data_IF_328682224190
#
_entry.id   IF_328682224190
#
_cell.length_a   1.000
_cell.length_b   1.000
_cell.length_c   1.000
_cell.angle_alpha   90.00
_cell.angle_beta   90.00
_cell.angle_gamma   90.00
#
_symmetry.space_group_name_H-M   'P 1'
#
loop_
_entity.id
_entity.type
_entity.pdbx_description
1 polymer ?
#
# COMPACT_ATOMS: atom_id res chain seq x y z
N UNK A 1 0.35 -8.91 48.05
CA UNK A 1 -0.69 -8.53 46.41
C UNK A 1 -0.16 -7.25 46.09
N UNK A 2 0.79 -7.30 45.33
CA UNK A 2 1.24 -6.21 44.84
C UNK A 2 2.31 -6.04 43.51
N UNK A 3 1.76 -7.14 42.51
CA UNK A 3 3.36 -7.14 42.05
C UNK A 3 2.94 -7.92 40.18
N UNK A 4 1.86 -8.91 40.33
CA UNK A 4 1.62 -9.82 39.34
C UNK A 4 0.51 -9.15 38.51
N UNK A 5 -0.25 -8.12 39.27
CA UNK A 5 -1.12 -7.38 38.74
C UNK A 5 -1.08 -5.87 37.92
N UNK A 6 0.22 -5.76 37.90
CA UNK A 6 0.72 -4.47 37.42
C UNK A 6 1.72 -4.96 35.91
N UNK A 7 2.39 -5.95 36.31
CA UNK A 7 2.85 -6.74 34.94
C UNK A 7 2.05 -7.21 33.61
N UNK A 8 0.57 -7.80 34.37
CA UNK A 8 -0.30 -8.08 33.36
C UNK A 8 -0.92 -6.74 32.76
N UNK A 9 -1.12 -5.95 33.16
CA UNK A 9 -1.73 -4.08 32.60
C UNK A 9 -0.82 -3.90 31.71
N UNK A 10 0.58 -3.67 31.93
CA UNK A 10 1.34 -3.60 30.71
C UNK A 10 1.68 -4.78 29.68
N UNK A 11 1.32 -5.39 29.87
CA UNK A 11 1.42 -6.81 28.80
C UNK A 11 0.12 -6.84 27.90
N UNK A 12 -1.37 -6.80 28.52
CA UNK A 12 -2.43 -6.23 27.19
C UNK A 12 -2.70 -4.98 26.74
N UNK A 13 -1.23 -4.02 27.06
CA UNK A 13 -1.84 -2.47 25.93
C UNK A 13 -0.72 -2.88 25.18
N UNK A 14 -0.32 -3.90 24.53
CA UNK A 14 0.92 -3.71 23.43
C UNK A 14 -0.37 -4.77 22.17
N UNK A 15 -1.20 -5.40 22.00
CA UNK A 15 -2.07 -6.03 21.51
C UNK A 15 -3.04 -5.59 20.43
N UNK A 16 -2.74 -4.27 20.36
CA UNK A 16 -4.06 -3.31 20.10
C UNK A 16 -3.47 -2.07 19.07
N UNK A 17 -2.27 -2.56 18.42
CA UNK A 17 -1.91 -1.52 17.65
C UNK A 17 -1.48 -1.97 16.39
N UNK A 18 -2.02 -1.08 15.02
CA UNK A 18 -1.32 -1.56 13.47
C UNK A 18 -0.46 -0.77 13.31
N UNK A 19 0.71 -1.04 12.85
CA UNK A 19 1.94 -0.11 12.05
C UNK A 19 1.84 -0.29 10.34
N UNK A 20 1.27 0.89 10.00
CA UNK A 20 1.06 0.69 8.34
C UNK A 20 2.15 1.55 7.83
N UNK A 21 2.84 1.18 6.61
CA UNK A 21 3.53 2.02 5.67
C UNK A 21 3.52 1.83 4.71
N UNK A 22 2.75 2.47 3.65
CA UNK A 22 2.61 2.42 2.16
C UNK A 22 3.37 3.65 1.40
N UNK A 23 4.13 3.13 0.32
CA UNK A 23 4.47 4.22 -0.62
C UNK A 23 4.98 3.48 -2.26
N UNK A 24 4.37 4.46 -3.11
CA UNK A 24 4.84 4.06 -4.35
C UNK A 24 6.33 4.32 -4.59
N UNK A 25 6.66 3.06 -5.39
CA UNK A 25 8.47 3.06 -5.14
C UNK A 25 8.70 3.37 -6.52
N UNK A 26 8.45 4.09 -7.28
CA UNK A 26 8.21 4.75 -8.81
C UNK A 26 9.46 3.58 -9.51
N UNK A 27 8.88 2.26 -9.59
CA UNK A 27 10.08 1.34 -9.83
C UNK A 27 11.56 1.07 -9.19
N UNK A 28 11.61 1.94 -8.02
CA UNK A 28 12.90 2.22 -7.87
C UNK A 28 13.75 2.80 -8.68
N UNK A 29 13.06 4.27 -9.58
CA UNK A 29 13.98 4.69 -10.51
C UNK A 29 14.28 6.26 -10.44
N UNK A 30 14.51 6.74 -9.06
CA UNK A 30 14.48 7.74 -8.43
C UNK A 30 14.27 9.05 -9.64
N UNK A 31 13.13 9.10 -9.75
CA UNK A 31 12.55 10.07 -10.71
C UNK A 31 12.90 9.72 -12.39
N UNK A 32 13.82 9.09 -12.89
CA UNK A 32 14.60 8.68 -14.04
C UNK A 32 13.71 8.12 -14.99
N UNK A 33 13.67 8.42 -16.43
CA UNK A 33 12.06 7.93 -17.08
C UNK A 33 12.89 8.04 -18.46
N UNK A 34 13.48 7.06 -18.99
CA UNK A 34 14.20 7.12 -20.39
C UNK A 34 13.47 6.57 -21.49
N UNK A 35 12.10 5.97 -21.31
CA UNK A 35 11.03 5.48 -22.58
C UNK A 35 9.38 6.08 -21.75
N UNK A 36 8.64 5.75 -22.86
CA UNK A 36 7.46 6.02 -22.75
C UNK A 36 6.84 5.49 -21.21
N UNK A 37 5.75 5.55 -20.61
CA UNK A 37 5.55 5.46 -19.51
C UNK A 37 5.27 4.34 -19.55
N UNK A 38 4.78 2.89 -20.35
CA UNK A 38 4.74 2.10 -20.61
C UNK A 38 5.77 1.17 -20.93
N UNK A 39 7.04 1.94 -21.01
CA UNK A 39 8.11 0.29 -21.43
C UNK A 39 9.18 0.40 -20.68
N UNK A 40 8.98 0.72 -19.44
CA UNK A 40 9.49 -0.47 -18.14
C UNK A 40 11.34 -0.59 -18.58
N UNK A 41 12.05 0.32 -18.51
CA UNK A 41 13.85 -0.29 -18.74
C UNK A 41 14.50 -0.48 -17.43
N UNK A 42 14.92 -1.35 -17.40
CA UNK A 42 16.06 -1.71 -15.95
C UNK A 42 16.80 -0.47 -15.80
N UNK A 43 17.52 0.33 -16.90
CA UNK A 43 18.07 1.28 -16.61
C UNK A 43 17.64 2.30 -16.15
N UNK A 44 16.49 2.22 -15.91
CA UNK A 44 15.99 3.60 -15.20
C UNK A 44 16.29 2.92 -13.85
N UNK A 45 15.92 2.43 -13.26
CA UNK A 45 15.96 1.81 -11.50
C UNK A 45 17.22 2.10 -11.42
N UNK A 46 17.46 2.92 -9.91
CA UNK A 46 18.65 3.18 -9.30
C UNK A 46 18.86 2.11 -8.03
N UNK A 47 20.27 2.13 -7.68
CA UNK A 47 20.45 1.40 -6.85
C UNK A 47 20.44 1.98 -5.58
N UNK A 48 21.13 2.76 -5.33
CA UNK A 48 20.69 3.58 -4.07
C UNK A 48 19.55 3.60 -3.62
N UNK A 49 18.61 4.42 -4.35
CA UNK A 49 17.24 4.37 -4.20
C UNK A 49 16.78 3.35 -3.43
N UNK A 50 16.92 1.98 -4.48
CA UNK A 50 16.30 0.99 -3.85
C UNK A 50 17.02 0.23 -2.25
N UNK A 51 18.52 0.55 -2.88
CA UNK A 51 18.83 0.21 -1.70
C UNK A 51 18.50 1.24 0.04
N UNK A 52 18.34 2.23 -0.40
CA UNK A 52 17.69 3.08 0.67
C UNK A 52 16.21 2.88 0.97
N UNK A 53 14.83 2.56 0.12
CA UNK A 53 13.88 1.90 0.12
C UNK A 53 13.77 0.75 0.90
N UNK A 54 14.63 -0.63 0.81
CA UNK A 54 15.16 -1.71 1.25
C UNK A 54 15.37 -1.56 2.98
N UNK A 55 16.52 -1.08 3.10
CA UNK A 55 17.00 -0.37 4.30
C UNK A 55 15.79 0.52 5.46
N UNK A 56 14.76 1.38 4.56
CA UNK A 56 13.75 2.31 5.55
C UNK A 56 12.63 1.08 5.85
N UNK A 57 12.79 0.30 5.15
CA UNK A 57 11.04 -1.11 4.84
C UNK A 57 11.88 -1.86 6.17
N UNK A 58 13.03 -2.18 6.52
CA UNK A 58 13.39 -2.74 7.03
C UNK A 58 13.61 -2.30 8.67
N UNK A 59 14.38 -1.12 9.10
CA UNK A 59 14.05 -0.10 9.92
C UNK A 59 12.54 -0.34 10.66
N UNK A 60 11.52 -0.25 9.68
CA UNK A 60 10.36 0.43 10.05
C UNK A 60 9.56 -0.96 10.80
N UNK A 61 9.54 -2.09 9.80
CA UNK A 61 9.20 -3.55 10.56
C UNK A 61 10.09 -4.26 11.38
N UNK A 62 11.30 -3.57 11.80
CA UNK A 62 11.99 -3.73 12.82
C UNK A 62 11.99 -3.05 14.42
N UNK A 63 11.26 -1.58 14.04
CA UNK A 63 11.15 -1.23 15.17
C UNK A 63 9.77 -1.19 15.54
N UNK A 64 8.84 -1.68 14.93
CA UNK A 64 7.25 -1.99 15.24
C UNK A 64 7.05 -3.06 15.05
N UNK A 65 5.69 -3.27 16.04
CA UNK A 65 4.99 -4.27 16.11
C UNK A 65 3.90 -4.06 15.53
N UNK A 66 3.19 -5.53 14.69
CA UNK A 66 2.06 -5.76 13.86
C UNK A 66 2.42 -4.97 12.71
N UNK A 67 3.75 -4.40 12.13
CA UNK A 67 4.13 -3.90 10.82
C UNK A 67 4.07 -4.41 9.34
N UNK A 68 3.36 -3.76 8.77
CA UNK A 68 3.17 -4.13 7.46
C UNK A 68 3.58 -2.73 6.55
N UNK A 69 4.15 -3.06 5.33
CA UNK A 69 4.23 -2.41 4.42
C UNK A 69 4.10 -2.56 2.83
N UNK A 70 3.08 -1.75 2.58
CA UNK A 70 2.46 -1.80 1.05
C UNK A 70 3.04 -0.75 0.29
N UNK A 71 3.39 -1.64 -0.99
CA UNK A 71 4.62 -0.87 -1.91
C UNK A 71 3.52 -0.87 -3.43
N UNK A 72 3.29 -0.17 -3.67
CA UNK A 72 3.00 0.06 -4.89
C UNK A 72 3.81 0.37 -6.26
N UNK A 73 3.61 -0.08 -7.21
CA UNK A 73 5.08 0.05 -8.41
C UNK A 73 5.93 -1.07 -8.10
N UNK A 74 6.34 -1.96 -7.86
CA UNK A 74 7.28 -2.50 -7.54
C UNK A 74 7.33 -3.06 -9.11
N UNK A 75 8.59 -3.04 -9.73
CA UNK A 75 8.65 -3.84 -11.18
C UNK A 75 8.76 -4.86 -10.85
N UNK A 76 7.90 -5.80 -11.90
CA UNK A 76 7.77 -6.95 -12.08
C UNK A 76 8.79 -7.42 -13.65
N UNK A 77 8.12 -6.87 -13.83
CA UNK A 77 9.06 -7.35 -15.55
C UNK A 77 9.29 -6.04 -16.87
N UNK A 78 10.73 -5.97 -16.97
CA UNK A 78 11.07 -4.83 -18.09
C UNK A 78 11.00 -5.14 -18.99
N UNK A 79 12.01 -4.18 -20.16
CA UNK A 79 11.84 -4.55 -21.09
C UNK A 79 13.93 -4.53 -21.41
N UNK A 80 13.89 -5.57 -22.12
CA UNK A 80 15.28 -5.72 -22.28
C UNK A 80 15.14 -5.99 -24.01
N UNK A 81 15.47 -5.21 -24.66
CA UNK A 81 15.66 -5.09 -26.47
C UNK A 81 14.28 -5.64 -26.77
N UNK A 82 14.01 -7.06 -27.67
CA UNK A 82 12.50 -7.47 -28.03
C UNK A 82 11.92 -8.42 -26.87
N UNK A 83 11.89 -8.79 -25.55
CA UNK A 83 11.50 -10.00 -24.83
C UNK A 83 11.43 -8.85 -23.18
N UNK A 84 10.81 -9.16 -22.58
CA UNK A 84 10.44 -9.13 -20.94
C UNK A 84 10.55 -9.88 -20.29
N UNK A 85 12.10 -9.64 -19.21
CA UNK A 85 12.52 -9.95 -18.18
C UNK A 85 12.07 -9.59 -17.07
N UNK A 86 11.56 -10.81 -15.95
CA UNK A 86 12.14 -10.46 -14.67
C UNK A 86 12.51 -9.27 -14.34
N UNK A 87 12.87 -8.45 -13.94
CA UNK A 87 13.32 -7.29 -13.25
C UNK A 87 14.29 -7.97 -12.10
N UNK A 88 15.63 -7.57 -12.19
CA UNK A 88 16.69 -7.98 -11.35
C UNK A 88 16.31 -7.38 -9.85
N UNK A 89 15.83 -6.18 -9.93
CA UNK A 89 15.10 -5.54 -8.39
C UNK A 89 14.04 -6.11 -7.91
N UNK A 90 13.35 -6.67 -8.62
CA UNK A 90 12.15 -7.48 -8.15
C UNK A 90 12.65 -8.85 -7.52
N UNK A 91 14.05 -9.99 -7.71
CA UNK A 91 14.82 -10.53 -7.81
C UNK A 91 15.76 -10.03 -6.01
N UNK A 92 16.14 -9.53 -6.23
CA UNK A 92 17.06 -8.59 -5.10
C UNK A 92 15.70 -8.52 -3.84
N UNK A 93 15.00 -8.19 -4.33
CA UNK A 93 13.73 -8.02 -2.98
C UNK A 93 13.27 -9.03 -2.16
N UNK A 94 13.37 -10.26 -3.15
CA UNK A 94 12.73 -11.48 -2.50
C UNK A 94 14.30 -12.05 -1.53
N UNK A 95 15.56 -11.60 -2.10
CA UNK A 95 16.49 -12.02 -1.37
C UNK A 95 17.04 -11.27 -0.03
N UNK A 96 16.48 -9.87 -0.09
CA UNK A 96 16.93 -8.69 0.98
C UNK A 96 15.81 -9.10 1.83
N UNK A 97 14.80 -10.00 1.55
CA UNK A 97 13.30 -9.99 2.57
C UNK A 97 13.52 -11.57 2.55
N UNK A 98 14.30 -12.36 2.98
CA UNK A 98 14.27 -14.18 2.96
C UNK A 98 13.13 -14.73 3.44
N UNK A 99 12.42 -15.43 3.37
CA UNK A 99 10.95 -16.24 3.42
C UNK A 99 11.31 -16.90 4.72
N UNK A 100 12.48 -17.22 5.58
CA UNK A 100 12.00 -17.67 7.19
C UNK A 100 11.59 -16.53 8.09
N UNK A 101 11.88 -15.29 7.62
CA UNK A 101 11.61 -14.36 8.36
C UNK A 101 10.70 -13.53 8.01
N UNK A 102 10.67 -12.91 6.83
CA UNK A 102 9.43 -12.29 6.06
C UNK A 102 8.82 -12.86 4.94
N UNK A 103 7.74 -12.28 4.97
CA UNK A 103 6.43 -12.83 3.50
C UNK A 103 6.42 -11.49 2.76
N UNK A 104 6.98 -11.89 1.89
CA UNK A 104 6.14 -10.70 0.42
C UNK A 104 4.63 -11.25 -0.27
N UNK A 105 4.02 -10.88 0.03
CA UNK A 105 2.52 -10.86 -0.67
C UNK A 105 2.38 -10.85 -1.95
N UNK A 106 1.93 -10.93 -3.04
CA UNK A 106 1.37 -10.14 -4.01
C UNK A 106 0.32 -10.71 -4.96
N UNK A 107 -0.12 -10.35 -5.43
CA UNK A 107 -1.23 -10.97 -6.43
C UNK A 107 -0.59 -10.97 -8.18
N UNK A 108 0.29 -11.86 -8.44
CA UNK A 108 0.16 -11.94 -9.47
C UNK A 108 0.07 -12.64 -10.33
N UNK A 109 -0.81 -12.08 -11.12
CA UNK A 109 -1.99 -13.23 -12.44
C UNK A 109 -1.26 -13.86 -13.06
N UNK A 110 -1.60 -14.81 -14.17
CA UNK A 110 -1.02 -15.07 -15.23
C UNK A 110 -0.49 -14.40 -16.43
N UNK A 111 -1.70 -13.22 -16.43
CA UNK A 111 -1.64 -12.24 -17.45
C UNK A 111 -0.05 -11.47 -17.43
N UNK A 112 0.13 -10.93 -18.70
CA UNK A 112 0.92 -9.72 -18.65
C UNK A 112 1.36 -8.66 -17.48
N UNK A 113 2.04 -8.83 -16.65
CA UNK A 113 2.45 -8.09 -15.46
C UNK A 113 3.61 -7.40 -15.94
N UNK A 114 3.73 -5.44 -15.65
CA UNK A 114 5.03 -4.75 -15.43
C UNK A 114 5.57 -4.66 -14.41
N UNK A 115 4.41 -4.40 -13.83
CA UNK A 115 4.78 -3.32 -12.06
C UNK A 115 3.37 -4.09 -11.17
N UNK A 116 3.75 -4.17 -10.32
CA UNK A 116 3.25 -5.09 -8.60
C UNK A 116 2.47 -3.93 -7.48
N UNK A 117 1.69 -4.01 -7.21
CA UNK A 117 1.48 -3.86 -5.43
C UNK A 117 1.85 -4.86 -4.69
N UNK A 118 2.69 -4.61 -4.01
CA UNK A 118 3.05 -6.12 -2.68
C UNK A 118 2.51 -5.20 -1.50
N UNK A 119 2.74 -6.85 -0.23
CA UNK A 119 3.27 -6.40 0.94
C UNK A 119 4.48 -6.97 1.09
N UNK A 120 5.23 -6.29 2.13
CA UNK A 120 6.52 -7.00 3.32
C UNK A 120 5.87 -6.81 4.26
N UNK A 121 5.81 -8.00 5.21
CA UNK A 121 5.65 -8.13 6.42
C UNK A 121 6.44 -9.36 7.31
N UNK A 122 6.76 -9.14 8.41
CA UNK A 122 7.29 -10.43 9.32
C UNK A 122 6.16 -11.55 9.44
N UNK A 123 6.32 -12.80 9.48
CA UNK A 123 6.16 -13.56 9.63
C UNK A 123 5.29 -14.06 10.60
N UNK A 124 3.69 -14.40 10.87
CA UNK A 124 3.12 -15.10 11.41
C UNK A 124 1.83 -13.75 12.37
N UNK A 125 1.93 -12.94 11.85
CA UNK A 125 1.29 -11.58 12.08
C UNK A 125 0.09 -11.59 11.12
N UNK A 126 0.36 -11.20 10.51
CA UNK A 126 -0.86 -11.11 9.13
C UNK A 126 -1.05 -12.54 8.18
N UNK A 127 -1.57 -12.99 7.13
CA UNK A 127 -1.83 -13.97 6.90
C UNK A 127 -2.54 -13.42 5.22
N UNK A 128 -2.46 -14.13 4.36
CA UNK A 128 -3.54 -13.78 3.15
C UNK A 128 -4.87 -13.81 3.05
N UNK A 129 -5.99 -12.88 2.60
CA UNK A 129 -7.03 -13.07 2.38
C UNK A 129 -7.23 -13.54 1.09
N UNK A 130 -7.41 -14.78 1.31
CA UNK A 130 -7.91 -15.86 0.27
C UNK A 130 -9.41 -15.49 -0.37
N UNK A 131 -10.45 -14.59 0.98
CA UNK A 131 -12.22 -14.50 0.12
C UNK A 131 -11.97 -13.03 -0.67
N UNK A 132 -10.87 -12.51 -0.47
CA UNK A 132 -10.57 -11.58 -1.63
C UNK A 132 -10.06 -11.26 -2.56
N UNK A 133 -10.83 -10.95 -3.88
CA UNK A 133 -10.40 -11.71 -5.26
C UNK A 133 -9.95 -10.68 -6.16
N UNK A 134 -8.79 -9.90 -6.26
CA UNK A 134 -9.27 -8.27 -6.90
C UNK A 134 -9.33 -8.47 -8.69
N UNK A 135 -9.94 -7.95 -8.99
CA UNK A 135 -9.49 -7.90 -10.46
C UNK A 135 -8.14 -7.73 -10.93
N UNK A 136 -7.24 -7.00 -10.55
CA UNK A 136 -6.09 -7.15 -11.27
C UNK A 136 -5.16 -7.06 -10.05
N UNK A 137 -3.50 -7.14 -10.30
CA UNK A 137 -2.35 -7.25 -9.37
C UNK A 137 -1.96 -5.85 -9.20
N UNK A 138 -2.77 -4.91 -8.75
CA UNK A 138 -2.54 -3.72 -8.06
C UNK A 138 -3.58 -3.70 -6.71
N UNK A 139 -4.26 -4.41 -6.32
CA UNK A 139 -4.66 -4.41 -5.27
C UNK A 139 -4.17 -6.07 -4.21
N UNK A 140 -4.10 -5.98 -2.99
CA UNK A 140 -3.44 -6.90 -2.00
C UNK A 140 -4.59 -7.12 -1.27
N UNK A 141 -4.95 -8.50 -0.56
CA UNK A 141 -5.83 -8.08 0.98
C UNK A 141 -4.94 -9.15 1.75
N UNK A 142 -5.03 -8.33 2.81
CA UNK A 142 -4.27 -9.39 3.93
C UNK A 142 -5.21 -9.66 5.32
N UNK A 143 -5.16 -10.45 6.37
CA UNK A 143 -6.20 -10.47 7.42
C UNK A 143 -5.05 -10.26 8.49
N UNK A 144 -5.58 -9.57 9.81
CA UNK A 144 -4.84 -9.44 10.64
C UNK A 144 -5.47 -10.40 11.68
N UNK A 145 -5.20 -11.41 11.94
CA UNK A 145 -6.57 -12.46 12.62
C UNK A 145 -7.73 -12.32 12.22
N UNK A 146 -8.92 -12.77 12.69
CA UNK A 146 -10.07 -13.06 12.29
C UNK A 146 -10.72 -11.68 12.62
N UNK A 147 -10.20 -10.16 12.48
CA UNK A 147 -10.40 -9.10 13.03
C UNK A 147 -10.28 -8.07 12.14
N UNK A 148 -9.47 -7.81 11.17
CA UNK A 148 -9.14 -7.14 10.49
C UNK A 148 -8.59 -7.03 9.48
N UNK A 149 -9.30 -6.40 8.29
CA UNK A 149 -9.00 -6.60 6.60
C UNK A 149 -7.84 -5.52 6.51
N UNK A 150 -6.70 -5.98 5.80
CA UNK A 150 -5.91 -4.78 5.22
C UNK A 150 -5.75 -5.01 4.03
N UNK A 151 -6.05 -3.70 3.48
CA UNK A 151 -5.88 -3.54 1.70
C UNK A 151 -4.58 -2.53 1.20
N UNK A 152 -4.00 -3.02 0.54
CA UNK A 152 -2.73 -2.33 -0.52
C UNK A 152 -3.21 -2.39 -1.33
N UNK A 153 -3.32 -1.06 -2.15
CA UNK A 153 -4.46 -0.35 -3.43
C UNK A 153 -3.18 0.32 -4.24
N UNK A 154 -3.26 0.73 -5.57
CA UNK A 154 -2.97 1.03 -6.30
C UNK A 154 -4.27 1.80 -7.59
N UNK A 155 -4.62 2.45 -7.23
CA UNK A 155 -5.86 3.00 -8.20
C UNK A 155 -5.21 3.41 -9.48
N UNK A 156 -6.00 3.36 -10.53
CA UNK A 156 -6.07 3.86 -11.64
C UNK A 156 -6.84 5.19 -11.85
N UNK A 157 -6.08 6.05 -12.71
CA UNK A 157 -7.06 7.14 -13.18
C UNK A 157 -6.76 7.70 -14.79
N UNK A 158 -7.39 8.57 -15.40
CA UNK A 158 -7.76 8.57 -16.89
C UNK A 158 -8.28 7.69 -17.00
N UNK A 159 -9.30 6.97 -16.78
CA UNK A 159 -10.07 5.71 -17.26
C UNK A 159 -11.20 6.35 -17.82
N UNK A 160 -12.21 5.55 -18.49
CA UNK A 160 -13.34 6.10 -18.78
C UNK A 160 -14.69 4.92 -18.12
N UNK A 161 -15.87 5.31 -17.79
CA UNK A 161 -16.92 4.53 -17.68
C UNK A 161 -17.16 3.48 -17.90
N UNK A 162 -17.18 2.46 -17.13
CA UNK A 162 -17.06 1.10 -17.62
C UNK A 162 -16.50 0.35 -17.65
N UNK A 163 -15.22 0.99 -18.06
CA UNK A 163 -14.09 0.20 -18.43
C UNK A 163 -13.51 -0.63 -17.41
N UNK A 164 -12.32 -1.56 -17.46
CA UNK A 164 -11.88 -2.04 -16.62
C UNK A 164 -11.15 -1.08 -15.36
N UNK A 165 -10.71 -0.28 -15.35
CA UNK A 165 -9.98 0.64 -14.71
C UNK A 165 -11.13 1.43 -13.54
N UNK A 166 -12.44 1.67 -14.12
CA UNK A 166 -13.66 2.24 -13.64
C UNK A 166 -14.22 0.81 -12.94
N UNK A 167 -13.99 -0.50 -13.17
CA UNK A 167 -14.30 -1.50 -12.50
C UNK A 167 -13.55 -2.14 -11.36
N UNK A 168 -12.57 -1.59 -11.24
CA UNK A 168 -11.42 -1.83 -10.19
C UNK A 168 -11.54 -0.89 -9.06
N UNK A 169 -12.12 0.45 -9.54
CA UNK A 169 -12.80 1.47 -8.27
C UNK A 169 -13.80 0.86 -7.68
N UNK A 170 -14.98 0.70 -8.74
CA UNK A 170 -16.20 -0.11 -8.47
C UNK A 170 -16.26 -1.16 -7.32
N UNK A 171 -15.12 -2.44 -7.93
CA UNK A 171 -14.90 -3.52 -7.08
C UNK A 171 -14.71 -3.38 -5.46
N UNK A 172 -13.68 -1.72 -5.61
CA UNK A 172 -13.22 -1.57 -3.84
C UNK A 172 -13.96 -0.76 -3.57
N UNK A 173 -15.37 0.12 -3.81
CA UNK A 173 -15.87 0.46 -3.17
C UNK A 173 -17.17 -0.05 -2.79
N UNK A 174 -17.17 -1.38 -3.77
CA UNK A 174 -18.39 -2.45 -3.50
C UNK A 174 -18.41 -2.85 -2.00
N UNK A 175 -16.62 -3.59 -2.16
CA UNK A 175 -16.14 -4.16 -1.03
C UNK A 175 -16.19 -4.01 0.52
N UNK A 176 -15.81 -2.27 0.24
CA UNK A 176 -15.72 -1.21 1.26
C UNK A 176 -17.15 -1.22 2.02
N UNK A 177 -18.44 -1.32 1.33
CA UNK A 177 -19.73 -0.99 1.55
C UNK A 177 -20.01 -2.22 2.44
N UNK A 178 -19.77 -3.24 1.39
CA UNK A 178 -20.21 -4.69 2.23
C UNK A 178 -19.42 -4.81 3.65
N UNK A 179 -18.32 -5.01 3.79
CA UNK A 179 -17.20 -4.68 4.88
C UNK A 179 -17.70 -3.70 6.10
N UNK A 180 -18.60 -2.63 5.59
CA UNK A 180 -18.93 -1.31 6.37
C UNK A 180 -20.22 -2.14 7.09
N UNK A 181 -21.24 -2.52 6.22
CA UNK A 181 -22.34 -2.93 6.02
C UNK A 181 -22.73 -4.29 7.35
N UNK A 182 -21.61 -5.50 6.97
CA UNK A 182 -21.27 -6.47 8.22
C UNK A 182 -20.54 -6.05 9.40
N UNK A 183 -20.19 -5.10 9.38
CA UNK A 183 -19.53 -4.18 10.70
C UNK A 183 -18.00 -4.74 11.08
N UNK A 184 -17.31 -5.49 9.42
CA UNK A 184 -16.31 -6.03 9.38
C UNK A 184 -15.02 -4.67 9.21
N UNK A 185 -14.23 -5.13 9.87
CA UNK A 185 -12.56 -3.55 10.06
C UNK A 185 -11.89 -4.06 8.82
N UNK A 186 -11.67 -3.05 8.13
CA UNK A 186 -11.29 -3.09 7.11
C UNK A 186 -10.26 -1.54 6.78
N UNK A 187 -9.09 -1.71 6.30
CA UNK A 187 -8.07 -0.84 6.29
C UNK A 187 -7.79 -0.67 4.72
N UNK A 188 -7.50 0.76 4.42
CA UNK A 188 -6.84 0.43 2.92
C UNK A 188 -6.02 1.83 3.01
N UNK A 189 -4.80 1.63 1.84
CA UNK A 189 -3.77 2.35 1.87
C UNK A 189 -3.14 2.01 0.75
N UNK A 190 -3.04 3.22 0.31
CA UNK A 190 -1.67 3.06 -0.87
C UNK A 190 -1.73 4.50 -1.84
N UNK A 191 -1.77 4.17 -3.38
CA UNK A 191 -2.04 5.23 -4.07
C UNK A 191 -3.28 5.28 -5.25
N UNK A 192 -4.08 6.03 -4.32
CA UNK A 192 -5.24 6.05 -5.25
C UNK A 192 -5.11 6.98 -6.49
N UNK A 193 -4.34 7.36 -6.77
CA UNK A 193 -4.19 8.53 -7.87
C UNK A 193 -5.42 10.00 -7.91
N UNK A 194 -5.64 9.94 -6.86
CA UNK A 194 -7.79 10.81 -6.88
C UNK A 194 -7.47 11.44 -5.21
N UNK A 195 -7.94 12.53 -5.78
CA UNK A 195 -8.64 13.35 -4.41
C UNK A 195 -9.63 14.23 -4.63
N UNK A 196 -10.41 14.97 -3.30
CA UNK A 196 -11.60 16.08 -3.85
C UNK A 196 -10.76 16.85 -4.22
N UNK A 197 -11.52 17.54 -5.30
CA UNK A 197 -10.74 18.46 -6.30
C UNK A 197 -9.61 18.23 -7.45
N UNK A 198 -9.71 16.79 -7.56
CA UNK A 198 -8.50 16.62 -8.99
C UNK A 198 -9.34 16.85 -10.15
N UNK A 199 -8.20 16.55 -11.12
CA UNK A 199 -8.33 17.31 -12.67
C UNK A 199 -9.51 16.05 -13.52
N UNK A 200 -9.22 14.78 -12.93
CA UNK A 200 -10.47 13.85 -13.19
C UNK A 200 -11.54 13.78 -13.07
N UNK A 201 -12.35 13.96 -13.15
CA UNK A 201 -13.84 13.67 -12.61
C UNK A 201 -13.97 12.51 -12.71
N UNK A 202 -14.15 11.86 -12.95
CA UNK A 202 -14.54 10.15 -12.80
C UNK A 202 -13.42 9.71 -11.70
N UNK A 203 -12.36 10.21 -11.83
CA UNK A 203 -11.72 9.92 -10.18
C UNK A 203 -12.12 10.48 -9.37
N UNK A 204 -12.37 11.65 -9.09
CA UNK A 204 -12.89 12.40 -8.35
C UNK A 204 -13.88 11.69 -7.62
N UNK A 205 -14.64 11.46 -8.88
CA UNK A 205 -16.09 10.67 -8.67
C UNK A 205 -16.10 9.31 -8.00
N UNK A 206 -15.48 8.20 -7.99
CA UNK A 206 -15.01 7.18 -7.26
C UNK A 206 -14.22 6.86 -6.42
N UNK A 207 -13.58 8.35 -5.74
CA UNK A 207 -12.70 8.90 -4.38
C UNK A 207 -13.61 9.37 -3.55
N UNK A 208 -14.88 10.20 -3.46
CA UNK A 208 -15.91 10.92 -3.15
C UNK A 208 -17.10 9.43 -2.97
N UNK A 209 -17.15 8.84 -3.51
CA UNK A 209 -18.08 7.40 -3.39
C UNK A 209 -17.04 6.93 -2.16
N UNK A 210 -15.99 6.35 -2.29
CA UNK A 210 -15.25 5.72 -1.32
C UNK A 210 -15.64 6.25 -0.07
N UNK A 211 -14.77 7.82 -0.12
CA UNK A 211 -14.98 9.16 1.40
C UNK A 211 -16.53 8.58 1.86
N UNK A 212 -17.09 8.53 1.19
CA UNK A 212 -19.02 8.25 1.93
C UNK A 212 -19.17 7.06 2.56
N UNK A 213 -18.13 5.95 2.61
CA UNK A 213 -17.75 4.53 3.10
C UNK A 213 -17.19 4.24 4.32
N UNK A 214 -15.33 4.63 3.65
CA UNK A 214 -14.55 5.10 4.63
C UNK A 214 -14.09 6.42 5.16
N UNK A 215 -13.64 6.75 6.18
CA UNK A 215 -12.93 7.76 6.35
C UNK A 215 -11.40 7.30 6.15
N UNK A 216 -10.98 8.19 5.22
CA UNK A 216 -9.72 9.26 5.14
C UNK A 216 -9.17 10.26 6.37
N UNK A 217 -7.63 9.47 6.65
CA UNK A 217 -7.35 9.67 8.29
C UNK A 217 -5.73 10.56 7.94
N UNK A 218 -5.46 10.62 6.27
CA UNK A 218 -4.60 11.47 5.92
C UNK A 218 -5.14 12.84 5.33
N UNK A 219 -4.08 13.66 5.56
CA UNK A 219 -4.67 15.41 5.43
C UNK A 219 -4.44 15.44 3.77
N UNK A 220 -5.72 16.17 3.19
CA UNK A 220 -5.58 16.76 1.88
C UNK A 220 -4.35 18.05 1.61
N UNK A 221 -3.96 18.41 2.93
CA UNK A 221 -3.52 19.66 3.03
C UNK A 221 -2.00 19.46 2.19
N UNK A 222 -1.64 18.39 2.59
CA UNK A 222 0.47 17.92 2.58
C UNK A 222 0.29 16.74 1.03
N UNK A 223 0.87 17.36 0.49
CA UNK A 223 1.23 16.65 -1.01
C UNK A 223 1.64 15.59 -0.79
N UNK A 224 1.80 14.54 -1.78
CA UNK A 224 2.20 13.25 -0.90
C UNK A 224 2.59 12.67 -2.64
N UNK A 225 2.19 13.27 -3.80
CA UNK A 225 3.20 13.45 -5.34
C UNK A 225 3.65 14.57 -5.36
N UNK A 226 5.27 14.81 -6.22
CA UNK A 226 6.18 15.51 -6.22
C UNK A 226 4.87 16.49 -7.23
N UNK A 227 3.84 16.26 -8.24
CA UNK A 227 3.37 17.00 -8.37
C UNK A 227 2.08 18.25 -7.93
N UNK A 228 2.71 18.04 -7.09
CA UNK A 228 1.75 19.03 -6.14
C UNK A 228 0.66 18.29 -5.33
N UNK A 229 -0.17 17.09 -5.36
CA UNK A 229 -1.32 16.41 -5.03
C UNK A 229 -0.82 15.62 -3.82
N UNK A 230 -1.92 15.84 -3.22
CA UNK A 230 -2.46 14.34 -2.11
C UNK A 230 -3.13 13.20 -2.93
N UNK A 231 -2.22 12.00 -2.86
CA UNK A 231 -2.92 11.03 -4.31
C UNK A 231 -2.48 10.02 -3.25
N UNK A 232 -1.67 9.77 -2.28
CA UNK A 232 -1.60 8.76 -1.56
C UNK A 232 -2.50 8.89 0.27
N UNK A 233 -3.08 7.71 0.17
CA UNK A 233 -4.27 7.85 1.31
C UNK A 233 -4.25 6.73 1.83
N UNK A 234 -4.94 6.80 3.42
CA UNK A 234 -5.36 5.70 4.31
C UNK A 234 -6.72 5.87 4.40
N UNK A 235 -7.49 4.80 4.31
CA UNK A 235 -8.86 4.67 4.84
C UNK A 235 -9.19 3.53 5.99
N UNK A 236 -10.07 4.39 6.71
CA UNK A 236 -10.37 3.03 7.56
C UNK A 236 -12.09 2.93 8.03
N UNK A 237 -12.66 1.76 7.81
CA UNK A 237 -14.31 1.85 7.93
C UNK A 237 -14.67 1.48 9.37
N UNK A 238 -14.14 1.83 10.40
CA UNK A 238 -14.41 1.71 11.70
C UNK A 238 -13.70 2.66 12.91
N UNK A 239 -14.30 2.87 13.87
CA UNK A 239 -14.91 3.47 14.71
C UNK A 239 -13.84 4.75 14.62
N UNK A 240 -14.63 5.91 14.92
CA UNK A 240 -13.83 7.39 14.57
C UNK A 240 -13.08 8.18 15.93
N UNK A 241 -12.84 7.46 17.00
CA UNK A 241 -12.27 7.73 18.13
C UNK A 241 -10.59 6.46 18.42
N UNK A 242 -10.75 6.20 17.27
CA UNK A 242 -9.18 5.50 17.01
C UNK A 242 -8.00 6.87 17.64
N UNK A 243 -7.77 6.40 18.09
CA UNK A 243 -5.99 7.25 18.50
C UNK A 243 -5.42 6.75 17.45
N UNK A 244 -5.38 7.50 15.88
CA UNK A 244 -4.29 7.23 15.15
C UNK A 244 -3.20 8.79 14.87
N UNK A 245 -2.14 8.14 14.59
CA UNK A 245 -0.90 9.18 14.20
C UNK A 245 -0.75 8.60 12.88
N UNK A 246 -0.68 9.48 12.06
CA UNK A 246 -0.28 9.92 10.12
C UNK A 246 1.14 10.80 10.82
N UNK A 247 2.07 10.08 9.65
CA UNK A 247 3.48 10.57 9.60
C UNK A 247 3.64 10.54 8.14
N UNK A 248 4.18 11.86 7.28
CA UNK A 248 4.22 11.63 6.01
C UNK A 248 5.59 12.16 6.10
N UNK A 249 6.18 11.69 4.70
CA UNK A 249 7.87 12.20 4.56
C UNK A 249 8.00 13.53 4.33
N UNK A 250 8.84 13.69 4.91
CA UNK A 250 9.11 15.34 4.33
C UNK A 250 9.47 15.73 3.16
N UNK A 251 10.34 14.85 2.82
CA UNK A 251 10.91 15.08 1.06
C UNK A 251 10.31 13.86 0.02
N UNK A 252 10.76 14.31 -1.11
CA UNK A 252 11.06 13.27 -2.33
C UNK A 252 12.28 12.87 -2.59
N UNK A 253 12.42 12.04 -1.44
CA UNK A 253 14.15 11.38 -1.32
C UNK A 253 14.26 10.32 -2.42
N UNK A 254 13.48 9.19 -2.23
CA UNK A 254 13.81 8.17 -2.95
C UNK A 254 12.82 7.32 -3.95
N UNK A 255 11.07 8.66 -4.30
CA UNK A 255 10.52 8.35 -5.37
C UNK A 255 9.95 9.36 -5.44
N UNK A 256 9.29 9.83 -6.50
CA UNK A 256 8.46 10.65 -6.71
C UNK A 256 7.13 10.48 -6.33
N UNK A 257 7.35 9.57 -5.12
CA UNK A 257 5.92 10.19 -3.96
C UNK A 257 6.81 9.71 -2.64
N UNK A 258 5.90 10.44 -1.82
CA UNK A 258 6.54 10.29 -0.34
C UNK A 258 5.66 9.12 0.76
N UNK A 259 6.04 8.33 1.14
CA UNK A 259 5.72 7.28 1.84
C UNK A 259 4.87 8.44 3.06
N UNK A 260 3.36 7.04 3.26
CA UNK A 260 3.04 7.62 4.46
C UNK A 260 3.14 6.32 5.29
N UNK A 261 2.70 6.66 6.97
CA UNK A 261 2.62 5.66 8.03
C UNK A 261 1.91 6.27 8.75
N UNK A 262 0.99 5.19 9.24
CA UNK A 262 -0.26 5.02 10.09
C UNK A 262 0.30 4.35 11.49
N UNK A 263 0.03 4.98 12.70
CA UNK A 263 -0.03 3.85 13.76
C UNK A 263 -1.29 4.05 14.11
N UNK A 264 -2.56 2.98 14.59
CA UNK A 264 -3.74 3.05 14.99
C UNK A 264 -4.03 2.06 15.56
N UNK A 265 -4.73 2.54 16.92
CA UNK A 265 -4.91 1.79 18.52
C UNK A 265 -6.66 1.22 18.50
N UNK A 266 -6.41 0.23 18.18
CA UNK A 266 -8.11 -0.19 18.08
C UNK A 266 -8.60 -1.10 19.20
#
# INVERSE_FOLDING_TARGET
>A
MNGENLKMKNEVGIKNTINIKTWNVDWFRNKKRSGQEWEYNENDCDLNTYINIVKDIKDFLDSRQNAIVLLQEVPYKIKDGAMWLECDYHKKLHNDFPTNEFEIVENISRNYITRCTIAILKKGIFSRDLNFKPCNNRIIGLNIGDDITVLGVHMPTNFKEDDQNDHMWRELIEYTTDKKAKKEKLIIAGDFNGYIGCKNKLTEKRFIELARVAKDIVSDDTPTYIGQTPIDHIFINFNSDLDYKVVIEKDWGNSDHKYLQAELKY
#
